data_IF_616097124671
#
_entry.id   IF_616097124671
#
_cell.length_a   1.000
_cell.length_b   1.000
_cell.length_c   1.000
_cell.angle_alpha   90.00
_cell.angle_beta   90.00
_cell.angle_gamma   90.00
#
_symmetry.space_group_name_H-M   'P 1'
#
loop_
_entity.id
_entity.type
_entity.pdbx_description
1 polymer ?
#
# COMPACT_ATOMS: atom_id res chain seq x y z
N UNK A 1 -9.94 -7.86 18.23
CA UNK A 1 -8.55 -7.39 18.29
C UNK A 1 -8.10 -7.90 16.73
N UNK A 2 -8.25 -6.74 15.54
CA UNK A 2 -7.46 -6.80 14.46
C UNK A 2 -5.93 -6.92 14.50
N UNK A 3 -5.50 -7.59 13.69
CA UNK A 3 -4.29 -7.34 13.70
C UNK A 3 -3.99 -6.52 12.99
N UNK A 4 -2.68 -5.37 13.81
CA UNK A 4 -2.40 -4.04 12.76
C UNK A 4 -1.32 -4.68 12.37
N UNK A 5 -1.98 -4.94 10.71
CA UNK A 5 -0.50 -5.38 9.27
C UNK A 5 0.27 -4.46 9.12
N UNK A 6 1.71 -4.41 9.29
CA UNK A 6 1.87 -3.18 8.76
C UNK A 6 2.15 -2.65 7.38
N UNK A 7 2.23 -1.96 6.73
CA UNK A 7 2.19 -1.68 5.50
C UNK A 7 2.93 -0.17 5.25
N UNK A 8 3.76 0.41 6.15
CA UNK A 8 4.06 1.47 5.20
C UNK A 8 5.83 1.63 6.13
N UNK A 9 6.78 1.97 5.75
CA UNK A 9 7.80 2.07 6.40
C UNK A 9 8.73 2.72 5.51
N UNK A 10 10.28 3.80 6.12
CA UNK A 10 10.92 4.31 5.14
C UNK A 10 12.20 3.53 4.93
N UNK A 11 12.86 3.72 3.97
CA UNK A 11 13.90 2.86 3.33
C UNK A 11 15.24 3.24 4.56
N UNK A 12 15.48 4.85 5.16
CA UNK A 12 16.33 4.86 6.59
C UNK A 12 15.53 3.62 7.69
N UNK A 13 14.45 3.84 7.40
CA UNK A 13 14.00 3.17 9.20
C UNK A 13 14.06 1.64 8.61
N UNK A 14 14.09 1.23 7.33
CA UNK A 14 13.73 -0.46 7.06
C UNK A 14 15.23 -0.87 7.77
N UNK A 15 16.80 -0.05 7.40
CA UNK A 15 18.21 -0.44 7.52
C UNK A 15 18.65 -0.43 8.73
N UNK A 16 17.58 0.22 9.62
CA UNK A 16 17.85 0.57 11.31
C UNK A 16 17.47 -1.08 11.53
N UNK A 17 15.87 -1.36 11.24
CA UNK A 17 15.07 -2.86 11.46
C UNK A 17 16.44 -3.99 11.52
N UNK A 18 17.10 -3.54 10.07
CA UNK A 18 17.82 -5.10 9.64
C UNK A 18 18.90 -5.25 10.51
N UNK A 19 19.56 -4.48 10.98
CA UNK A 19 20.90 -4.09 11.70
C UNK A 19 20.72 -4.42 13.32
N UNK A 20 19.25 -4.17 13.60
CA UNK A 20 18.95 -4.65 15.19
C UNK A 20 18.35 -3.62 15.96
N UNK A 21 18.67 -2.07 15.38
CA UNK A 21 18.58 -0.80 16.20
C UNK A 21 17.16 -0.43 16.70
N UNK A 22 16.28 -1.18 16.10
CA UNK A 22 14.98 -0.77 16.46
C UNK A 22 13.74 -1.70 15.61
N UNK A 23 12.49 -1.89 16.25
CA UNK A 23 11.76 -2.76 15.85
C UNK A 23 11.02 -2.27 14.80
N UNK A 24 9.96 -3.22 13.73
CA UNK A 24 9.72 -2.76 12.80
C UNK A 24 7.97 -2.27 13.00
N UNK A 25 7.66 -2.45 14.68
CA UNK A 25 6.00 -1.70 14.80
C UNK A 25 6.73 -0.16 15.25
N UNK A 26 8.17 -0.26 15.83
CA UNK A 26 8.23 1.15 16.19
C UNK A 26 8.14 2.62 15.19
N UNK A 27 8.80 2.18 14.25
CA UNK A 27 8.73 2.50 12.94
C UNK A 27 7.56 2.42 11.83
N UNK A 28 6.50 1.96 12.15
CA UNK A 28 5.62 1.78 11.19
C UNK A 28 4.77 3.06 11.06
N UNK A 29 4.65 3.72 9.80
CA UNK A 29 4.02 5.20 9.32
C UNK A 29 2.55 5.13 9.58
N UNK A 30 1.96 4.21 8.85
CA UNK A 30 0.82 3.61 8.40
C UNK A 30 0.18 2.78 8.61
N UNK A 31 -0.48 1.95 9.79
CA UNK A 31 -1.22 0.46 9.43
C UNK A 31 -2.71 0.30 8.79
N UNK A 32 -3.12 -0.61 8.67
CA UNK A 32 -4.35 -1.02 8.49
C UNK A 32 -5.84 0.01 8.48
N UNK A 33 -5.81 0.44 9.81
CA UNK A 33 -6.82 1.31 10.53
C UNK A 33 -6.96 2.52 9.75
N UNK A 34 -5.21 2.82 9.99
CA UNK A 34 -4.87 4.54 9.37
C UNK A 34 -5.55 4.55 8.08
N UNK A 35 -5.52 3.76 6.54
CA UNK A 35 -6.14 3.98 5.54
C UNK A 35 -7.41 3.89 5.52
N UNK A 36 -8.33 3.20 6.90
CA UNK A 36 -9.28 2.88 6.28
C UNK A 36 -10.54 4.24 6.84
N UNK A 37 -9.85 4.75 7.80
CA UNK A 37 -10.10 6.16 8.87
C UNK A 37 -10.13 7.43 8.09
N UNK A 38 -9.35 7.37 7.08
CA UNK A 38 -8.91 8.27 6.13
C UNK A 38 -9.90 7.98 4.48
N UNK A 39 -10.50 7.12 4.41
CA UNK A 39 -11.15 6.68 3.38
C UNK A 39 -10.37 6.72 2.24
N UNK A 40 -8.92 5.62 2.32
CA UNK A 40 -8.66 5.32 1.30
C UNK A 40 -8.24 3.92 1.40
N UNK A 41 -8.94 3.45 0.23
CA UNK A 41 -9.22 2.06 -0.27
C UNK A 41 -7.65 1.60 -0.86
N UNK A 42 -7.36 0.59 0.28
CA UNK A 42 -5.78 -0.19 -0.20
C UNK A 42 -6.13 -1.68 -0.51
N UNK A 43 -5.36 -1.87 -1.53
CA UNK A 43 -5.56 -3.41 -2.27
C UNK A 43 -3.93 -3.53 -2.56
N UNK A 44 -3.95 -4.32 -1.41
CA UNK A 44 -2.60 -5.40 -1.48
C UNK A 44 -2.31 -6.70 -1.88
N UNK A 45 -1.72 -7.27 -2.11
CA UNK A 45 -0.84 -8.06 -3.12
C UNK A 45 -1.54 -8.72 -4.77
N UNK A 46 -1.77 -7.78 -5.05
CA UNK A 46 -1.85 -7.28 -5.99
C UNK A 46 -1.24 -6.58 -7.03
N UNK A 47 -0.87 -7.00 -8.39
CA UNK A 47 -0.03 -5.99 -9.38
C UNK A 47 -1.14 -5.44 -10.54
N UNK A 48 -0.57 -4.06 -10.89
CA UNK A 48 -1.15 -3.88 -12.17
C UNK A 48 -0.85 -4.07 -13.15
N UNK A 49 -1.37 -4.96 -14.17
CA UNK A 49 -0.96 -5.81 -15.28
C UNK A 49 -1.25 -4.76 -16.79
N UNK A 50 -2.24 -4.02 -16.58
CA UNK A 50 -3.13 -3.19 -17.71
C UNK A 50 -3.07 -1.94 -17.06
N UNK A 51 -3.33 -0.85 -18.14
CA UNK A 51 -3.53 0.56 -18.14
C UNK A 51 -3.89 0.59 -19.21
N UNK A 52 -5.38 1.28 -19.02
CA UNK A 52 -6.07 1.49 -20.60
C UNK A 52 -6.43 3.00 -20.33
N UNK A 53 -5.83 4.09 -20.91
CA UNK A 53 -5.82 5.37 -20.60
C UNK A 53 -6.91 6.27 -21.54
N UNK A 54 -7.39 5.40 -22.41
CA UNK A 54 -8.96 6.02 -23.55
C UNK A 54 -10.09 5.92 -22.33
N UNK A 55 -10.17 4.67 -21.86
CA UNK A 55 -11.11 4.71 -20.41
C UNK A 55 -10.78 4.30 -18.74
N UNK A 56 -9.74 5.35 -19.39
CA UNK A 56 -9.01 5.57 -18.22
C UNK A 56 -9.41 4.38 -16.75
N UNK A 57 -8.81 3.63 -16.58
CA UNK A 57 -9.35 1.87 -15.96
C UNK A 57 -7.66 1.29 -15.78
N UNK A 58 -7.37 1.14 -14.80
CA UNK A 58 -6.18 0.21 -14.52
C UNK A 58 -6.85 -1.50 -14.11
N UNK A 59 -6.13 -2.49 -14.40
CA UNK A 59 -6.64 -4.18 -14.44
C UNK A 59 -5.41 -4.50 -13.70
N UNK A 60 -5.91 -5.45 -12.18
CA UNK A 60 -4.29 -6.20 -11.60
C UNK A 60 -4.64 -7.80 -12.41
N UNK A 61 -3.37 -8.00 -11.87
CA UNK A 61 -3.22 -9.55 -12.04
C UNK A 61 -4.29 -10.88 -11.37
N UNK A 62 -5.19 -10.19 -10.49
CA UNK A 62 -6.03 -10.52 -10.27
C UNK A 62 -7.70 -10.74 -10.93
N UNK A 63 -7.42 -9.51 -12.04
CA UNK A 63 -8.39 -9.29 -12.63
C UNK A 63 -9.17 -8.06 -12.09
N UNK A 64 -9.53 -7.71 -11.31
CA UNK A 64 -9.73 -6.54 -10.72
C UNK A 64 -9.46 -5.17 -11.67
N UNK A 65 -10.92 -4.38 -12.02
CA UNK A 65 -10.44 -3.35 -13.23
C UNK A 65 -11.25 -2.33 -12.13
N UNK A 66 -10.71 -1.26 -12.11
CA UNK A 66 -10.90 0.52 -11.48
C UNK A 66 -10.64 1.36 -12.29
N UNK A 67 -11.48 2.29 -12.12
CA UNK A 67 -11.43 3.46 -12.87
C UNK A 67 -11.09 4.75 -11.80
N UNK A 68 -9.95 5.53 -12.28
CA UNK A 68 -9.18 6.51 -12.34
C UNK A 68 -9.85 8.27 -12.62
N UNK A 69 -9.62 9.25 -12.56
CA UNK A 69 -9.59 10.41 -12.70
C UNK A 69 -7.81 11.18 -12.91
N UNK A 70 -7.60 10.41 -12.15
CA UNK A 70 -6.10 10.97 -11.96
C UNK A 70 -5.20 9.46 -11.28
N UNK A 71 -3.83 9.14 -12.37
CA UNK A 71 -3.17 7.78 -12.23
C UNK A 71 -2.03 8.49 -12.24
N UNK A 72 -1.05 8.24 -10.84
CA UNK A 72 0.31 8.67 -9.97
C UNK A 72 1.32 7.01 -10.13
N UNK A 73 2.08 7.34 -10.72
CA UNK A 73 3.43 5.91 -10.72
C UNK A 73 4.25 6.15 -9.56
#
# INVERSE_FOLDING_TARGET
MGLNRILTITEFFLSKVLQGDTKVEDITLNDWNWYHEHDIQLFTNETIVKIDTENQTVTSDQGRTVHYDRLIF
#
